data_IF_151038287592
#
_entry.id   IF_151038287592
#
_cell.length_a   1.000
_cell.length_b   1.000
_cell.length_c   1.000
_cell.angle_alpha   90.00
_cell.angle_beta   90.00
_cell.angle_gamma   90.00
#
_symmetry.space_group_name_H-M   'P 1'
#
loop_
_entity.id
_entity.type
_entity.pdbx_description
1 polymer ?
#
# COMPACT_ATOMS: atom_id res chain seq x y z
N UNK A 1 -18.34 9.00 7.27
CA UNK A 1 -17.02 9.71 8.07
C UNK A 1 -16.16 8.40 8.44
N UNK A 2 -15.51 8.17 7.13
CA UNK A 2 -14.50 7.07 7.32
C UNK A 2 -13.42 7.69 8.23
N UNK A 3 -12.84 7.35 9.16
CA UNK A 3 -11.91 7.46 10.16
C UNK A 3 -10.34 6.71 9.31
N UNK A 4 -9.02 7.36 8.98
CA UNK A 4 -8.40 6.49 8.68
C UNK A 4 -7.79 5.87 9.37
N UNK A 5 -7.28 4.41 8.86
CA UNK A 5 -7.02 3.18 9.80
C UNK A 5 -5.48 3.65 10.10
N UNK A 6 -4.69 2.25 11.21
CA UNK A 6 -3.50 2.24 10.82
C UNK A 6 -2.85 1.49 9.89
N UNK A 7 -1.01 1.62 9.54
CA UNK A 7 -1.14 0.93 8.79
C UNK A 7 -0.97 -0.33 8.63
N UNK A 8 -0.76 -0.78 10.09
CA UNK A 8 -0.85 -2.40 10.77
C UNK A 8 -2.21 -3.00 10.39
N UNK A 9 -3.40 -2.13 10.48
CA UNK A 9 -5.11 -2.51 10.25
C UNK A 9 -5.02 -2.79 9.11
N UNK A 10 -4.39 -1.70 7.99
CA UNK A 10 -4.44 -2.28 6.34
C UNK A 10 -4.19 -3.06 6.26
N UNK A 11 -2.58 -3.71 6.48
CA UNK A 11 -1.71 -4.50 6.14
C UNK A 11 -2.43 -5.85 6.85
N UNK A 12 -3.26 -5.83 8.30
CA UNK A 12 -3.84 -7.26 8.33
C UNK A 12 -5.34 -7.29 7.47
N UNK A 13 -6.05 -6.25 7.49
CA UNK A 13 -6.81 -6.57 6.01
C UNK A 13 -6.69 -7.01 5.01
N UNK A 14 -5.39 -6.78 4.29
CA UNK A 14 -5.11 -6.95 2.93
C UNK A 14 -4.28 -8.93 3.19
N UNK A 15 -3.71 -8.87 4.17
CA UNK A 15 -3.55 -10.39 4.59
C UNK A 15 -4.48 -11.56 4.43
N UNK A 16 -6.08 -10.87 5.28
CA UNK A 16 -6.90 -11.76 5.23
C UNK A 16 -7.59 -11.64 4.12
N UNK A 17 -7.43 -10.45 2.92
CA UNK A 17 -8.69 -10.73 1.51
C UNK A 17 -7.19 -11.43 1.07
N UNK A 18 -6.34 -11.76 0.50
CA UNK A 18 -5.55 -12.36 0.21
C UNK A 18 -5.19 -14.16 0.48
N UNK A 19 -5.65 -14.28 1.17
CA UNK A 19 -5.87 -15.32 1.85
C UNK A 19 -7.31 -15.95 1.29
N UNK A 20 -7.96 -15.11 1.16
CA UNK A 20 -9.94 -15.34 0.48
C UNK A 20 -9.58 -15.72 -1.09
N UNK A 21 -8.46 -15.24 -1.61
CA UNK A 21 -8.26 -15.74 -3.13
C UNK A 21 -7.93 -17.08 -3.58
N UNK A 22 -8.32 -17.64 -4.76
CA UNK A 22 -8.18 -18.31 -5.22
C UNK A 22 -7.10 -18.54 -6.61
N UNK A 23 -5.89 -19.05 -6.26
CA UNK A 23 -5.37 -19.57 -5.46
C UNK A 23 -5.11 -18.54 -4.10
N UNK A 24 -5.07 -18.89 -2.73
CA UNK A 24 -4.25 -18.17 -1.56
C UNK A 24 -3.13 -17.07 -1.78
N UNK A 25 -2.98 -16.22 -1.20
CA UNK A 25 -2.21 -15.26 -1.83
C UNK A 25 -1.26 -14.77 -0.50
N UNK A 26 0.27 -15.12 -0.29
CA UNK A 26 0.86 -14.87 1.04
C UNK A 26 1.59 -13.82 0.63
N UNK A 27 2.17 -12.66 1.24
CA UNK A 27 3.16 -11.97 0.81
C UNK A 27 4.48 -11.82 1.77
N UNK A 28 5.41 -11.49 0.77
CA UNK A 28 6.91 -10.98 1.58
C UNK A 28 6.33 -9.61 2.12
N UNK A 29 7.66 -9.13 3.85
CA UNK A 29 7.35 -7.95 3.52
C UNK A 29 7.44 -6.71 2.84
N UNK A 30 8.57 -7.12 1.76
CA UNK A 30 8.52 -6.10 0.54
C UNK A 30 7.65 -5.99 0.01
N UNK A 31 6.60 -6.82 -0.39
CA UNK A 31 5.57 -6.87 -0.95
C UNK A 31 4.12 -5.88 -0.26
N UNK A 32 3.97 -6.34 0.78
CA UNK A 32 3.26 -6.55 1.77
C UNK A 32 3.48 -4.59 1.90
N UNK A 33 4.51 -4.28 2.47
CA UNK A 33 4.94 -2.65 2.71
C UNK A 33 4.50 -2.15 1.32
N UNK A 34 4.43 -2.37 0.45
CA UNK A 34 4.45 -1.96 -0.65
C UNK A 34 2.73 -1.58 -0.72
N UNK A 35 2.51 -2.74 -1.01
CA UNK A 35 0.89 -3.02 -0.78
C UNK A 35 -0.19 -2.14 0.12
N UNK A 36 0.47 -1.77 0.82
CA UNK A 36 -0.16 -0.88 1.94
C UNK A 36 -0.39 0.84 0.91
N UNK A 37 1.11 0.99 1.03
CA UNK A 37 1.32 2.18 -0.13
C UNK A 37 0.43 2.26 -1.31
N UNK A 38 0.76 1.99 -2.06
CA UNK A 38 -0.58 1.48 -2.91
C UNK A 38 -1.55 1.88 -3.05
N UNK A 39 -2.29 0.82 -1.65
CA UNK A 39 -3.95 1.34 -1.02
C UNK A 39 -4.08 2.65 -1.02
N UNK A 40 -3.20 2.81 0.04
CA UNK A 40 -3.14 4.23 0.26
C UNK A 40 -3.22 5.48 -0.61
N UNK A 41 -2.11 5.18 -1.96
CA UNK A 41 -2.44 6.21 -2.78
C UNK A 41 -3.79 6.36 -3.58
N UNK A 42 -4.20 4.62 -3.86
CA UNK A 42 -5.47 4.63 -4.18
C UNK A 42 -6.36 4.97 -4.22
N UNK A 43 -6.50 5.49 -2.54
CA UNK A 43 -7.82 5.95 -2.08
C UNK A 43 -7.09 7.30 -2.29
N UNK A 44 -6.47 8.31 -1.66
CA UNK A 44 -6.11 9.31 -1.63
C UNK A 44 -6.82 10.00 -3.33
N UNK A 45 -6.18 9.44 -4.54
CA UNK A 45 -6.72 9.26 -5.62
C UNK A 45 -7.94 9.09 -6.00
N UNK A 46 -8.72 8.12 -5.48
CA UNK A 46 -10.03 7.64 -5.98
C UNK A 46 -10.99 8.85 -4.52
N UNK A 47 -10.72 8.49 -3.43
CA UNK A 47 -11.80 9.11 -2.50
C UNK A 47 -11.23 10.66 -1.75
N UNK A 48 -10.06 11.28 -2.37
CA UNK A 48 -9.70 12.42 -1.85
C UNK A 48 -9.54 12.52 -0.10
N UNK A 49 -9.58 11.21 0.21
CA UNK A 49 -9.17 11.05 1.38
C UNK A 49 -7.76 9.86 2.03
N UNK A 50 -7.24 10.24 3.01
CA UNK A 50 -5.87 9.09 3.26
C UNK A 50 -6.88 7.23 4.06
N UNK A 51 -6.11 6.74 3.63
CA UNK A 51 -6.18 5.34 3.89
C UNK A 51 -5.53 5.08 5.44
N UNK A 52 -4.46 5.64 5.29
CA UNK A 52 -3.63 5.32 6.61
C UNK A 52 -3.42 6.73 7.18
N UNK A 53 -3.14 6.51 8.76
CA UNK A 53 -3.12 7.56 9.81
C UNK A 53 -1.65 8.36 9.88
N UNK A 54 -0.55 6.97 9.18
CA UNK A 54 0.92 6.90 9.49
C UNK A 54 0.83 7.69 8.31
N UNK A 55 2.53 8.42 8.50
CA UNK A 55 2.98 9.27 7.46
C UNK A 55 4.63 8.13 6.22
N UNK A 56 4.19 8.73 5.06
CA UNK A 56 4.90 7.38 4.39
C UNK A 56 6.50 8.34 4.44
N UNK A 57 7.29 7.35 4.45
CA UNK A 57 9.03 7.88 3.82
C UNK A 57 9.59 7.24 2.95
N UNK A 58 10.23 8.49 2.00
CA UNK A 58 11.24 7.84 1.27
C UNK A 58 12.71 7.46 0.98
N UNK A 59 12.74 5.66 1.86
CA UNK A 59 13.75 4.96 1.67
C UNK A 59 14.46 4.58 0.22
N UNK A 60 15.31 3.79 0.61
CA UNK A 60 16.13 3.58 -0.21
C UNK A 60 15.39 2.88 -1.68
N UNK A 61 14.80 1.73 -0.96
CA UNK A 61 14.44 0.78 -1.65
C UNK A 61 12.85 1.46 -2.33
N UNK A 62 12.42 2.17 -2.19
CA UNK A 62 11.20 2.94 -1.96
C UNK A 62 10.60 3.44 -1.05
N UNK A 63 9.08 3.36 -1.14
CA UNK A 63 8.10 4.50 -0.17
C UNK A 63 7.64 3.41 1.18
N UNK A 64 8.34 3.56 2.23
CA UNK A 64 7.95 2.97 3.09
C UNK A 64 7.22 3.69 4.50
N UNK A 65 6.30 3.28 5.50
CA UNK A 65 5.94 3.62 6.26
C UNK A 65 6.04 2.82 7.41
N UNK A 66 6.96 3.66 8.18
CA UNK A 66 8.19 2.91 9.38
C UNK A 66 7.27 2.08 9.86
N UNK A 67 6.28 2.56 10.67
CA UNK A 67 5.93 1.23 11.77
C UNK A 67 5.51 0.17 11.69
N UNK A 68 4.82 0.27 10.07
CA UNK A 68 4.88 -1.15 9.68
C UNK A 68 6.18 -1.66 9.76
N UNK A 69 7.15 -1.28 8.99
CA UNK A 69 8.33 -2.11 8.68
C UNK A 69 8.83 -2.50 9.84
N UNK A 70 8.59 -2.06 11.16
CA UNK A 70 9.19 -2.96 12.34
C UNK A 70 8.31 -4.17 13.01
N UNK A 71 6.93 -4.05 12.26
CA UNK A 71 6.15 -5.16 12.12
C UNK A 71 6.47 -6.75 11.13
N UNK A 72 6.88 -6.24 9.96
CA UNK A 72 7.25 -7.02 8.86
C UNK A 72 8.72 -7.43 9.05
N UNK A 73 9.70 -6.55 9.51
CA UNK A 73 11.33 -6.81 9.60
C UNK A 73 11.54 -8.21 9.75
N UNK A 74 10.98 -8.60 10.71
CA UNK A 74 11.54 -9.83 11.43
C UNK A 74 11.07 -11.16 10.26
N UNK A 75 10.30 -11.16 9.23
CA UNK A 75 9.80 -12.14 8.32
C UNK A 75 11.12 -12.10 7.15
N UNK A 76 12.25 -10.82 7.12
CA UNK A 76 13.40 -11.33 6.33
C UNK A 76 12.66 -10.90 4.93
N UNK A 77 13.03 -11.68 3.98
CA UNK A 77 12.42 -12.30 2.31
C UNK A 77 11.56 -13.26 2.45
N UNK A 78 11.06 -14.11 3.70
CA UNK A 78 10.11 -14.97 3.78
C UNK A 78 8.88 -14.94 3.62
N UNK A 79 7.72 -15.14 3.06
CA UNK A 79 6.24 -15.24 2.93
C UNK A 79 6.04 -14.83 4.14
N UNK A 80 4.96 -14.00 4.83
CA UNK A 80 4.39 -14.10 5.83
C UNK A 80 2.72 -15.13 6.07
N UNK A 81 3.38 -16.09 6.79
CA UNK A 81 2.28 -16.96 7.03
C UNK A 81 0.96 -16.85 7.78
N UNK A 82 1.38 -15.85 8.85
CA UNK A 82 0.68 -15.20 10.10
C UNK A 82 -0.81 -14.81 9.76
N UNK A 83 -1.81 -15.34 10.51
CA UNK A 83 -3.02 -14.60 9.77
C UNK A 83 -3.08 -13.05 10.05
N UNK A 84 -2.04 -12.61 11.35
CA UNK A 84 -2.37 -11.08 11.78
C UNK A 84 -0.86 -10.97 12.14
N UNK A 85 -0.60 -9.40 11.65
CA UNK A 85 0.87 -9.20 12.29
C UNK A 85 0.10 -8.47 13.84
N UNK A 86 1.33 -7.74 14.39
CA UNK A 86 1.34 -7.22 15.50
C UNK A 86 0.56 -8.54 17.23
N UNK A 87 0.18 -7.59 17.86
CA UNK A 87 0.05 -8.04 19.33
C UNK A 87 -1.55 -7.90 19.61
N UNK A 88 -2.21 -8.32 20.64
CA UNK A 88 -3.36 -8.31 21.36
C UNK A 88 -3.65 -6.17 21.37
N UNK A 89 -2.45 -5.80 21.58
CA UNK A 89 -2.62 -4.28 21.73
C UNK A 89 -3.02 -4.01 20.59
N UNK A 90 -2.33 -3.78 19.71
CA UNK A 90 -2.03 -3.10 18.45
C UNK A 90 -2.54 -3.85 17.24
N UNK A 91 -3.11 -4.80 16.97
CA UNK A 91 -3.68 -5.72 15.94
C UNK A 91 -5.38 -5.52 16.61
N UNK A 92 -5.91 -4.46 16.91
CA UNK A 92 -7.51 -4.84 16.94
C UNK A 92 -8.11 -4.26 15.60
N UNK A 93 -9.02 -5.06 14.99
CA UNK A 93 -9.73 -5.23 14.01
C UNK A 93 -10.32 -3.73 13.48
N UNK A 94 -10.32 -3.72 12.57
CA UNK A 94 -10.81 -2.63 11.87
C UNK A 94 -12.16 -2.56 11.24
N UNK A 95 -13.30 -1.77 11.11
CA UNK A 95 -13.87 -1.88 10.29
C UNK A 95 -13.61 -1.40 8.58
N UNK A 96 -13.72 -1.75 7.60
CA UNK A 96 -13.45 -1.05 6.37
C UNK A 96 -14.88 -0.81 5.56
N UNK A 97 -14.88 0.16 4.89
CA UNK A 97 -16.25 0.56 4.40
C UNK A 97 -16.49 -0.53 2.89
N UNK A 98 -17.44 -0.38 2.25
CA UNK A 98 -17.60 -0.99 0.83
C UNK A 98 -16.48 -0.59 0.46
N UNK A 99 -15.76 1.00 0.10
CA UNK A 99 -14.85 1.71 -0.74
C UNK A 99 -13.98 1.41 -0.41
N UNK A 100 -13.36 1.12 0.49
CA UNK A 100 -12.32 0.98 0.93
C UNK A 100 -12.11 -0.63 0.72
N UNK A 101 -12.82 -1.30 0.90
CA UNK A 101 -12.31 -2.76 0.80
C UNK A 101 -12.77 -3.37 -1.10
N UNK A 102 -13.29 -2.04 -1.70
CA UNK A 102 -12.88 -2.28 -3.15
C UNK A 102 -11.68 -1.99 -3.77
N UNK A 103 -11.17 -0.74 -2.96
CA UNK A 103 -10.03 -0.49 -3.74
C UNK A 103 -9.03 -1.38 -3.24
N UNK A 104 -9.21 -2.14 -1.72
CA UNK A 104 -8.01 -3.22 -1.43
C UNK A 104 -8.00 -4.19 -2.28
N UNK A 105 -9.39 -4.76 -2.77
CA UNK A 105 -9.53 -6.20 -3.62
C UNK A 105 -8.56 -5.45 -4.80
N UNK A 106 -9.32 -4.48 -5.65
CA UNK A 106 -8.56 -3.61 -6.75
C UNK A 106 -6.68 -4.09 -6.73
N UNK A 107 -6.62 -3.10 -5.54
CA UNK A 107 -5.01 -3.34 -5.47
C UNK A 107 -4.51 -4.95 -4.99
N UNK A 108 -5.08 -5.59 -4.55
CA UNK A 108 -4.71 -7.37 -4.55
C UNK A 108 -4.60 -7.63 -6.05
N UNK A 109 -5.59 -7.48 -6.83
CA UNK A 109 -5.87 -8.28 -7.99
C UNK A 109 -4.74 -7.95 -9.03
N UNK A 110 -4.69 -6.19 -8.87
CA UNK A 110 -3.90 -5.57 -9.64
C UNK A 110 -1.73 -6.23 -9.19
N UNK A 111 -1.53 -5.85 -8.17
CA UNK A 111 -0.17 -5.69 -7.58
C UNK A 111 0.22 -6.74 -7.15
N UNK A 112 -0.85 -7.97 -6.69
CA UNK A 112 -1.01 -8.85 -5.28
C UNK A 112 0.27 -9.88 -5.55
N UNK A 113 0.08 -10.06 -6.89
CA UNK A 113 1.24 -11.01 -7.71
C UNK A 113 2.23 -10.42 -8.22
N UNK A 114 2.85 -9.50 -8.10
CA UNK A 114 3.69 -8.95 -9.11
C UNK A 114 4.65 -8.92 -7.16
N UNK A 115 6.24 -9.73 -7.37
CA UNK A 115 7.20 -9.74 -6.55
C UNK A 115 7.37 -8.47 -5.61
N UNK A 116 8.47 -8.65 -4.82
CA UNK A 116 8.48 -6.99 -4.55
C UNK A 116 9.60 -6.46 -4.67
N UNK A 117 10.24 -7.17 -5.18
CA UNK A 117 11.52 -6.02 -6.28
C UNK A 117 10.97 -5.54 -7.55
N UNK A 118 9.97 -5.91 -8.65
CA UNK A 118 9.04 -5.12 -9.19
C UNK A 118 7.98 -4.28 -8.32
N UNK A 119 7.57 -4.74 -7.21
CA UNK A 119 6.89 -3.28 -6.65
C UNK A 119 7.87 -2.30 -6.20
N UNK A 120 9.11 -2.59 -6.01
CA UNK A 120 9.94 -1.36 -5.48
C UNK A 120 10.31 -0.48 -6.43
N UNK A 121 10.23 -1.24 -7.49
CA UNK A 121 11.18 -0.54 -8.68
C UNK A 121 10.02 0.56 -9.25
N UNK A 122 8.72 -0.38 -9.15
CA UNK A 122 7.71 0.71 -9.82
C UNK A 122 7.49 1.90 -8.76
N UNK A 123 7.78 1.84 -7.48
CA UNK A 123 7.25 2.43 -6.24
C UNK A 123 8.09 3.54 -6.23
N UNK A 124 9.19 3.37 -6.91
CA UNK A 124 10.40 4.22 -6.82
C UNK A 124 11.03 5.03 -8.04
N UNK A 125 10.37 4.40 -9.37
CA UNK A 125 10.71 4.62 -10.87
C UNK A 125 10.93 6.29 -11.08
N UNK A 126 11.23 6.79 -12.07
CA UNK A 126 11.05 8.13 -12.08
C UNK A 126 9.89 9.11 -12.30
N UNK A 127 9.62 10.22 -12.10
CA UNK A 127 8.31 10.26 -11.76
C UNK A 127 7.55 10.16 -11.03
N UNK A 128 7.84 9.00 -9.78
CA UNK A 128 6.98 9.17 -8.47
C UNK A 128 7.10 9.73 -7.75
N UNK A 129 6.00 10.04 -6.42
CA UNK A 129 6.10 10.48 -5.65
C UNK A 129 7.64 10.84 -4.53
N UNK A 130 8.12 9.04 -4.71
CA UNK A 130 9.15 8.96 -4.10
C UNK A 130 10.18 9.87 -4.48
N UNK A 131 10.53 9.90 -5.96
CA UNK A 131 11.76 9.80 -6.72
C UNK A 131 11.49 11.74 -6.36
N UNK A 132 10.45 12.14 -6.31
CA UNK A 132 10.27 14.04 -5.87
C UNK A 132 10.58 14.26 -4.69
N UNK A 133 11.42 13.35 -3.45
CA UNK A 133 11.34 13.57 -2.32
C UNK A 133 12.64 12.66 -1.66
N UNK A 134 12.70 11.59 -2.36
CA UNK A 134 14.09 10.66 -2.04
C UNK A 134 15.15 11.54 -1.83
N UNK A 135 16.07 11.99 -0.89
CA UNK A 135 17.64 12.29 -0.46
C UNK A 135 18.58 11.57 0.27
N UNK A 136 19.88 11.39 -0.73
CA UNK A 136 20.45 10.16 0.33
C UNK A 136 20.31 10.09 1.35
N UNK A 137 19.81 9.47 2.61
CA UNK A 137 20.50 8.87 3.55
C UNK A 137 19.70 9.40 4.89
N UNK A 138 18.33 9.91 4.41
CA UNK A 138 17.53 10.32 5.42
C UNK A 138 16.18 10.13 4.89
N UNK A 139 15.03 9.35 5.82
CA UNK A 139 14.09 8.82 5.46
C UNK A 139 12.76 10.27 5.38
N UNK A 140 12.80 11.16 4.36
CA UNK A 140 11.95 12.56 4.22
C UNK A 140 10.93 11.70 4.24
N UNK A 141 9.57 12.51 4.87
CA UNK A 141 8.08 12.33 4.44
C UNK A 141 8.12 12.78 2.97
N UNK A 142 7.18 11.84 2.85
CA UNK A 142 6.28 12.18 0.80
C UNK A 142 5.36 12.39 1.25
N UNK A 143 5.18 14.29 0.70
CA UNK A 143 4.02 14.76 0.95
C UNK A 143 2.63 14.04 0.81
N UNK A 144 1.42 14.31 1.10
CA UNK A 144 0.30 13.51 0.62
C UNK A 144 -0.41 13.86 -0.13
N UNK A 145 -0.09 15.31 -0.56
CA UNK A 145 -0.78 15.86 -1.91
C UNK A 145 0.47 15.18 -3.45
N UNK A 146 1.62 14.67 -2.91
CA UNK A 146 2.15 14.12 -3.77
C UNK A 146 1.84 13.13 -4.54
N UNK A 147 1.46 12.08 -3.23
CA UNK A 147 0.82 10.76 -3.41
C UNK A 147 -0.51 10.68 -3.80
N UNK A 148 -1.70 11.78 -3.63
CA UNK A 148 -2.78 11.85 -4.17
C UNK A 148 -2.50 12.33 -6.03
N UNK A 149 -1.78 13.11 -5.98
CA UNK A 149 -1.74 13.80 -7.59
C UNK A 149 -1.40 12.84 -8.25
N UNK A 150 -0.51 11.99 -8.11
CA UNK A 150 0.19 10.97 -9.09
C UNK A 150 -0.85 9.77 -8.96
N UNK A 151 -1.35 9.50 -7.67
CA UNK A 151 -2.58 8.49 -8.23
C UNK A 151 -4.13 9.21 -8.87
N UNK A 152 -4.02 10.40 -8.57
CA UNK A 152 -5.40 11.10 -9.69
C UNK A 152 -4.75 11.13 -10.84
N UNK A 153 -4.16 11.13 -11.47
CA UNK A 153 -3.27 11.16 -12.86
C UNK A 153 -3.21 9.69 -13.49
N UNK A 154 -3.13 8.32 -12.49
CA UNK A 154 -2.97 7.26 -12.64
C UNK A 154 -4.65 6.78 -12.91
N UNK A 155 -5.46 6.92 -12.19
CA UNK A 155 -7.25 6.80 -12.28
C UNK A 155 -7.32 7.94 -13.51
N UNK A 156 -6.97 9.16 -14.25
CA UNK A 156 -7.49 8.97 -15.43
C UNK A 156 -7.18 8.45 -16.65
N UNK A 157 -5.64 7.83 -16.02
CA UNK A 157 -5.01 6.82 -17.11
C UNK A 157 -5.91 6.06 -17.50
N UNK A 158 -6.33 4.93 -16.54
CA UNK A 158 -6.89 3.79 -16.16
C UNK A 158 -8.36 4.67 -17.13
N UNK A 159 -9.22 5.42 -16.51
CA UNK A 159 -10.28 5.44 -17.36
C UNK A 159 -10.54 5.82 -18.72
N UNK A 160 -9.00 6.63 -19.17
CA UNK A 160 -9.26 6.87 -21.22
C UNK A 160 -8.89 5.83 -21.20
N UNK A 161 -7.77 4.67 -21.06
CA UNK A 161 -7.77 3.23 -21.61
C UNK A 161 -9.01 2.45 -21.36
N UNK A 162 -9.59 2.87 -20.61
CA UNK A 162 -11.43 2.12 -20.40
C UNK A 162 -12.12 2.82 -22.03
N UNK A 163 -12.08 3.84 -22.12
CA UNK A 163 -12.88 4.15 -22.78
C UNK A 163 -12.17 4.09 -24.21
N UNK A 164 -11.23 3.95 -24.24
CA UNK A 164 -10.53 3.22 -26.07
C UNK A 164 -10.65 2.31 -25.96
N UNK A 165 -10.93 1.41 -25.06
CA UNK A 165 -11.70 -0.14 -25.59
C UNK A 165 -12.76 -0.68 -25.88
N UNK A 166 -13.86 0.36 -25.94
CA UNK A 166 -15.09 0.41 -25.76
C UNK A 166 -15.60 1.16 -27.14
#
# INVERSE_FOLDING_TARGET
YSMAHTALQVANRIIELGRSKHPPQYYTPMQLLKLVYIAHGWTLGICATPLITEQVEAWKYGPVIPDLYQHVKKYGSSSIFDEKLGNFWNSQSAEFSKDEDAILNYVIDTYGSIDGIQLSQITHASGTPWSATFRNGWGDVIPTDLIAHHYRQLLEKVRSNVRTTT
#
